data_IF_450520705432
#
_entry.id   IF_450520705432
#
_cell.length_a   1.000
_cell.length_b   1.000
_cell.length_c   1.000
_cell.angle_alpha   90.00
_cell.angle_beta   90.00
_cell.angle_gamma   90.00
#
_symmetry.space_group_name_H-M   'P 1'
#
loop_
_entity.id
_entity.type
_entity.pdbx_description
1 polymer ?
#
# COMPACT_ATOMS: atom_id res chain seq x y z
N UNK A 1 -22.20 -14.52 -27.73
CA UNK A 1 -20.85 -13.63 -27.85
C UNK A 1 -21.14 -13.42 -26.66
N UNK A 2 -19.11 -12.76 -26.63
CA UNK A 2 -18.55 -12.99 -25.47
C UNK A 2 -18.67 -11.68 -24.55
N UNK A 3 -19.27 -11.50 -23.34
CA UNK A 3 -19.01 -10.41 -22.78
C UNK A 3 -17.83 -10.58 -21.88
N UNK A 4 -16.93 -9.54 -22.27
CA UNK A 4 -15.26 -9.55 -22.10
C UNK A 4 -15.50 -8.95 -20.70
N UNK A 5 -15.31 -9.45 -19.63
CA UNK A 5 -15.66 -9.14 -17.93
C UNK A 5 -13.77 -9.05 -17.48
N UNK A 6 -13.46 -8.13 -16.67
CA UNK A 6 -12.53 -8.10 -15.53
C UNK A 6 -12.74 -7.78 -14.40
N UNK A 7 -11.62 -8.51 -13.33
CA UNK A 7 -11.83 -8.77 -11.71
C UNK A 7 -10.26 -8.34 -11.46
N UNK A 8 -10.08 -7.74 -10.59
CA UNK A 8 -8.83 -7.24 -9.61
C UNK A 8 -9.12 -8.05 -8.47
N UNK A 9 -8.19 -9.21 -7.78
CA UNK A 9 -8.13 -9.38 -6.13
C UNK A 9 -6.78 -10.02 -5.93
N UNK A 10 -6.70 -10.39 -4.51
CA UNK A 10 -5.20 -10.97 -3.56
C UNK A 10 -5.76 -11.26 -2.60
N UNK A 11 -5.15 -12.13 -1.24
CA UNK A 11 -4.58 -12.52 -0.31
C UNK A 11 -3.64 -13.41 0.26
N UNK A 12 -3.04 -13.01 1.87
CA UNK A 12 -2.82 -14.42 2.25
C UNK A 12 -2.38 -13.68 3.98
N UNK A 13 -2.26 -14.89 4.51
CA UNK A 13 -2.73 -14.92 6.15
C UNK A 13 -1.10 -15.43 7.16
N UNK A 14 -0.97 -14.98 8.31
CA UNK A 14 -1.22 -15.70 9.80
C UNK A 14 0.06 -15.12 11.14
N UNK A 15 -0.72 -15.62 12.09
CA UNK A 15 -0.43 -15.32 13.46
C UNK A 15 0.36 -16.40 14.28
N UNK A 16 0.89 -15.99 15.71
CA UNK A 16 1.49 -16.31 16.76
C UNK A 16 2.71 -16.85 17.42
N UNK A 17 2.57 -17.07 18.40
CA UNK A 17 3.89 -16.83 19.34
C UNK A 17 4.12 -17.96 21.02
N UNK A 18 5.09 -18.34 21.13
CA UNK A 18 4.95 -19.08 22.48
C UNK A 18 6.89 -19.39 22.68
N UNK A 19 7.31 -19.02 24.00
CA UNK A 19 8.81 -18.71 24.74
C UNK A 19 9.31 -19.95 24.79
N UNK A 20 10.99 -20.14 24.96
CA UNK A 20 11.40 -21.53 25.58
C UNK A 20 13.20 -20.95 25.57
N UNK A 21 14.00 -21.94 26.38
CA UNK A 21 15.18 -21.04 26.79
C UNK A 21 16.52 -22.49 26.23
N UNK A 22 17.86 -21.21 26.39
CA UNK A 22 19.22 -21.85 26.42
C UNK A 22 19.83 -22.04 24.75
N UNK A 23 20.99 -21.75 24.47
CA UNK A 23 22.68 -22.26 25.41
C UNK A 23 23.41 -21.36 24.85
N UNK A 24 24.86 -20.91 25.41
CA UNK A 24 25.59 -19.60 25.86
C UNK A 24 26.62 -19.84 24.98
N UNK A 25 27.10 -21.43 24.17
CA UNK A 25 28.73 -21.39 24.33
C UNK A 25 29.44 -21.22 22.97
N UNK A 26 27.91 -20.87 21.34
CA UNK A 26 28.52 -20.08 20.76
C UNK A 26 28.68 -19.01 20.71
N UNK A 27 28.17 -18.07 21.89
CA UNK A 27 28.41 -16.11 21.77
C UNK A 27 29.61 -15.77 22.14
N UNK A 28 30.56 -16.58 23.09
CA UNK A 28 31.52 -16.62 23.67
C UNK A 28 32.39 -16.56 22.50
N UNK A 29 32.20 -17.49 21.15
CA UNK A 29 33.55 -17.67 20.36
C UNK A 29 32.91 -16.52 19.88
N UNK A 30 31.99 -15.58 18.65
CA UNK A 30 31.57 -14.74 18.31
C UNK A 30 32.05 -13.29 18.64
N UNK A 31 31.62 -13.57 20.14
CA UNK A 31 32.06 -12.43 20.64
C UNK A 31 33.75 -11.95 20.31
N UNK A 32 34.14 -12.88 20.83
CA UNK A 32 35.88 -12.98 21.16
C UNK A 32 36.14 -12.38 19.53
N UNK A 33 35.27 -12.79 18.14
CA UNK A 33 35.40 -12.79 16.77
C UNK A 33 35.43 -11.22 16.18
N UNK A 34 34.41 -10.53 16.90
CA UNK A 34 33.95 -9.21 17.07
C UNK A 34 34.78 -8.25 17.82
N UNK A 35 35.26 -8.38 18.79
CA UNK A 35 36.43 -7.15 19.84
C UNK A 35 37.73 -7.59 19.14
N UNK A 36 37.97 -8.54 18.24
CA UNK A 36 38.86 -8.69 18.07
C UNK A 36 39.02 -8.02 16.31
N UNK A 37 38.13 -7.69 16.04
CA UNK A 37 38.28 -7.15 14.28
C UNK A 37 38.56 -5.85 14.20
N UNK A 38 40.02 -5.62 13.46
CA UNK A 38 40.07 -4.18 13.35
C UNK A 38 38.81 -3.34 12.68
N UNK A 39 37.99 -3.08 12.80
CA UNK A 39 36.89 -2.40 11.92
C UNK A 39 36.13 -2.33 13.15
N UNK A 40 36.46 -2.24 14.51
CA UNK A 40 35.41 -1.90 15.24
C UNK A 40 35.10 -0.34 15.21
N UNK A 41 33.97 0.29 15.49
CA UNK A 41 33.63 1.50 15.25
C UNK A 41 34.27 2.49 16.28
N UNK A 42 35.36 2.17 16.68
CA UNK A 42 35.85 3.45 17.27
C UNK A 42 36.70 5.10 16.97
N UNK A 43 36.36 4.98 15.97
CA UNK A 43 37.15 6.41 15.63
C UNK A 43 36.15 7.16 14.89
N UNK A 44 34.73 6.94 14.08
CA UNK A 44 34.10 7.16 12.84
C UNK A 44 32.68 7.70 13.59
N UNK A 45 32.26 6.84 14.43
CA UNK A 45 30.64 7.22 14.96
C UNK A 45 30.55 6.67 16.53
N UNK A 46 30.74 7.16 17.59
CA UNK A 46 30.71 6.81 18.93
C UNK A 46 29.40 6.01 19.87
N UNK A 47 29.10 7.14 19.06
CA UNK A 47 27.28 7.28 19.55
C UNK A 47 26.48 5.86 19.22
N UNK A 48 27.06 5.43 18.24
CA UNK A 48 26.41 4.10 17.55
C UNK A 48 27.24 2.91 18.17
N UNK A 49 28.06 2.48 18.96
CA UNK A 49 28.50 1.66 19.54
C UNK A 49 27.68 0.96 20.73
N UNK A 50 27.30 1.96 21.71
CA UNK A 50 26.34 1.39 22.67
C UNK A 50 25.01 0.95 22.13
N UNK A 51 23.94 1.37 21.15
CA UNK A 51 23.24 0.45 20.02
C UNK A 51 24.05 -0.37 19.67
N UNK A 52 24.66 -0.87 18.81
CA UNK A 52 25.10 -2.53 18.73
C UNK A 52 25.72 -2.61 19.70
N UNK A 53 26.07 -2.78 20.51
CA UNK A 53 26.38 -3.91 21.66
C UNK A 53 25.30 -4.07 22.08
N UNK A 54 24.35 -3.14 21.70
CA UNK A 54 22.87 -3.73 22.67
C UNK A 54 21.96 -4.51 21.55
N UNK A 55 22.07 -4.48 20.54
CA UNK A 55 21.56 -5.29 19.55
C UNK A 55 22.32 -6.41 19.48
N UNK A 56 24.09 -6.60 19.89
CA UNK A 56 24.35 -7.73 20.49
C UNK A 56 23.99 -8.58 21.47
N UNK A 57 24.02 -7.79 22.74
CA UNK A 57 23.35 -8.66 24.00
C UNK A 57 22.14 -8.74 23.78
N UNK A 58 20.74 -8.24 23.21
CA UNK A 58 19.60 -8.53 22.12
C UNK A 58 19.55 -9.61 22.00
N UNK A 59 20.21 -9.92 20.93
CA UNK A 59 20.41 -11.81 20.34
C UNK A 59 21.47 -12.24 20.81
N UNK A 60 21.84 -11.75 21.89
CA UNK A 60 23.05 -12.67 22.90
C UNK A 60 22.21 -14.15 23.55
N UNK A 61 20.83 -13.81 23.29
CA UNK A 61 20.30 -14.55 24.29
C UNK A 61 19.10 -15.51 23.64
N UNK A 62 19.34 -15.63 21.87
CA UNK A 62 18.22 -16.07 21.41
C UNK A 62 18.57 -17.75 21.28
N UNK A 63 17.76 -18.66 22.27
CA UNK A 63 17.70 -19.93 22.58
C UNK A 63 17.99 -20.51 21.13
N UNK A 64 18.91 -21.27 21.00
CA UNK A 64 18.88 -22.72 20.28
C UNK A 64 17.68 -24.15 20.73
N UNK A 65 16.77 -23.58 20.10
CA UNK A 65 15.92 -24.78 20.66
C UNK A 65 16.26 -25.95 19.20
N UNK A 66 17.02 -27.13 20.12
CA UNK A 66 16.52 -28.18 19.20
C UNK A 66 15.59 -29.31 19.43
N UNK A 67 14.18 -29.59 18.87
CA UNK A 67 13.17 -30.30 19.00
C UNK A 67 13.33 -30.77 18.11
N UNK A 68 12.92 -32.05 18.39
CA UNK A 68 12.43 -33.24 17.29
C UNK A 68 10.82 -33.34 17.52
N UNK A 69 10.17 -33.00 16.33
CA UNK A 69 8.81 -33.36 15.59
C UNK A 69 7.78 -34.39 16.48
N UNK A 70 6.81 -34.38 17.01
CA UNK A 70 5.77 -34.82 17.07
C UNK A 70 4.48 -33.98 17.06
N UNK A 71 4.17 -33.33 15.93
CA UNK A 71 2.61 -33.42 15.52
C UNK A 71 2.56 -32.14 14.09
N UNK A 72 1.62 -32.85 13.96
CA UNK A 72 1.37 -33.26 12.56
C UNK A 72 0.61 -32.07 11.33
N UNK A 73 0.82 -30.66 11.98
CA UNK A 73 0.38 -29.29 11.50
C UNK A 73 1.32 -28.30 10.47
N UNK A 74 2.57 -29.23 10.03
CA UNK A 74 3.58 -28.38 9.11
C UNK A 74 3.76 -28.56 7.94
N UNK A 75 2.54 -29.77 7.61
CA UNK A 75 2.80 -30.09 6.05
C UNK A 75 2.32 -29.20 5.19
N UNK A 76 2.01 -28.81 5.28
CA UNK A 76 1.16 -27.68 4.13
C UNK A 76 2.40 -27.01 4.07
N UNK A 77 2.83 -26.07 4.72
CA UNK A 77 4.06 -25.08 4.48
C UNK A 77 5.49 -25.75 3.89
N UNK A 78 5.64 -26.70 4.67
CA UNK A 78 6.90 -27.29 4.00
C UNK A 78 6.78 -28.14 2.55
N UNK A 79 5.25 -28.09 2.31
CA UNK A 79 5.84 -28.62 0.49
C UNK A 79 5.57 -27.60 -0.57
N UNK A 80 4.82 -26.13 -0.32
CA UNK A 80 5.23 -25.10 -0.80
C UNK A 80 6.29 -24.63 -0.95
N UNK A 81 7.65 -24.54 0.04
CA UNK A 81 8.81 -23.76 0.03
C UNK A 81 10.16 -24.84 -0.36
N UNK A 82 9.64 -26.27 -1.50
CA UNK A 82 11.19 -26.47 -2.22
C UNK A 82 11.42 -25.33 -3.60
N UNK A 83 12.51 -25.26 -3.76
CA UNK A 83 13.95 -25.67 -2.73
C UNK A 83 13.53 -24.38 -1.12
N UNK A 84 14.24 -25.07 0.02
CA UNK A 84 14.15 -24.27 1.18
C UNK A 84 14.76 -22.91 0.83
N UNK A 85 13.74 -21.80 0.73
CA UNK A 85 14.51 -20.78 0.99
C UNK A 85 15.86 -20.19 1.80
N UNK A 86 17.01 -20.03 1.02
CA UNK A 86 17.98 -20.33 1.52
C UNK A 86 18.49 -18.51 1.72
N UNK A 87 18.37 -17.81 2.63
CA UNK A 87 19.01 -16.57 2.94
C UNK A 87 20.61 -16.00 2.89
N UNK A 88 21.52 -15.84 1.48
CA UNK A 88 22.70 -15.25 1.87
C UNK A 88 22.95 -14.15 2.77
N UNK A 89 24.25 -13.72 3.18
CA UNK A 89 24.65 -12.90 3.73
C UNK A 89 24.74 -11.57 3.11
N UNK A 90 25.28 -11.31 1.86
CA UNK A 90 25.37 -10.08 0.90
C UNK A 90 24.22 -9.42 0.67
N UNK A 91 23.05 -10.50 1.00
CA UNK A 91 21.57 -10.15 0.65
C UNK A 91 20.87 -9.40 2.19
N UNK A 92 21.45 -9.73 3.12
CA UNK A 92 21.08 -9.27 4.53
C UNK A 92 22.03 -7.90 4.12
N UNK A 93 23.19 -8.13 4.11
CA UNK A 93 23.75 -6.90 3.78
C UNK A 93 23.22 -5.82 2.80
N UNK A 94 22.84 -5.81 1.91
CA UNK A 94 22.19 -5.21 1.09
C UNK A 94 20.77 -4.59 1.45
N UNK A 95 20.15 -5.22 2.28
CA UNK A 95 19.20 -4.89 2.61
C UNK A 95 19.19 -3.83 3.76
N UNK A 96 20.46 -3.83 4.88
CA UNK A 96 20.62 -3.25 6.00
C UNK A 96 21.42 -2.10 5.42
N UNK A 97 22.34 -1.90 4.29
CA UNK A 97 23.12 -0.76 3.49
C UNK A 97 21.63 0.05 3.55
N UNK A 98 20.57 -0.41 2.50
CA UNK A 98 19.33 0.46 2.52
C UNK A 98 18.27 0.80 3.30
N UNK A 99 18.40 0.66 4.76
CA UNK A 99 17.37 1.20 5.89
C UNK A 99 17.91 3.05 5.39
N UNK A 100 16.55 3.27 5.96
CA UNK A 100 16.29 4.57 6.01
C UNK A 100 16.19 5.26 7.21
N UNK A 101 17.18 5.95 7.47
CA UNK A 101 17.96 6.37 8.84
C UNK A 101 16.82 7.44 9.82
N UNK A 102 16.12 7.92 9.17
CA UNK A 102 15.27 8.54 10.08
C UNK A 102 14.12 7.82 10.31
N UNK A 103 13.87 6.23 9.97
CA UNK A 103 12.39 6.19 10.46
C UNK A 103 12.79 5.81 11.98
N UNK A 104 11.38 5.51 12.22
CA UNK A 104 11.33 4.98 13.94
C UNK A 104 11.36 3.75 14.25
N UNK A 105 12.26 3.60 15.33
CA UNK A 105 12.43 2.36 15.58
C UNK A 105 11.29 1.33 16.38
N UNK A 106 11.21 -0.23 16.42
CA UNK A 106 10.57 -1.21 17.16
C UNK A 106 10.82 -0.86 18.29
N UNK A 107 9.77 -1.62 19.24
CA UNK A 107 9.97 -1.93 21.04
C UNK A 107 11.16 -2.13 21.37
N UNK A 108 11.73 -3.25 20.04
CA UNK A 108 13.46 -3.95 20.57
C UNK A 108 14.58 -2.56 20.76
N UNK A 109 14.46 -1.53 20.40
CA UNK A 109 15.26 -0.09 20.24
C UNK A 109 16.27 -0.13 19.26
N UNK A 110 16.01 -1.15 18.27
CA UNK A 110 17.47 -0.72 17.08
C UNK A 110 17.00 0.11 16.13
N UNK A 111 17.72 0.82 16.03
CA UNK A 111 17.44 1.81 15.10
C UNK A 111 17.67 1.43 13.26
N UNK A 112 17.23 1.98 12.35
CA UNK A 112 17.25 1.50 11.23
C UNK A 112 18.87 2.27 10.75
N UNK A 113 19.39 3.33 11.17
CA UNK A 113 20.67 4.12 11.14
C UNK A 113 22.10 2.91 11.64
N UNK A 114 21.51 2.69 13.14
CA UNK A 114 22.80 1.40 13.73
C UNK A 114 22.81 0.19 12.43
N UNK A 115 21.66 -0.62 12.14
CA UNK A 115 21.63 -1.52 11.26
C UNK A 115 22.26 -1.55 9.52
N UNK A 116 22.34 0.23 9.35
CA UNK A 116 22.91 0.85 8.20
C UNK A 116 24.13 0.72 8.17
N UNK A 117 24.92 1.29 9.41
CA UNK A 117 26.02 1.75 10.14
C UNK A 117 26.64 0.42 10.21
N UNK A 118 25.90 -0.29 10.81
CA UNK A 118 26.99 -1.81 11.35
C UNK A 118 26.41 -3.11 10.42
N UNK A 119 26.36 -2.83 9.08
CA UNK A 119 25.29 -3.63 8.06
C UNK A 119 26.12 -4.57 7.71
N UNK A 120 27.95 -4.37 7.55
CA UNK A 120 29.05 -5.50 7.61
C UNK A 120 29.29 -6.04 8.69
N UNK A 121 29.19 -5.79 9.83
CA UNK A 121 29.61 -6.47 10.88
C UNK A 121 28.22 -7.53 11.81
N UNK A 122 26.50 -6.92 11.23
CA UNK A 122 25.89 -8.09 11.92
C UNK A 122 24.99 -8.86 10.58
N UNK A 123 25.69 -8.50 9.24
CA UNK A 123 25.01 -9.28 8.38
C UNK A 123 24.98 -11.27 8.41
N UNK A 124 26.69 -11.17 8.86
CA UNK A 124 26.77 -13.16 9.23
C UNK A 124 25.89 -13.41 10.22
N UNK A 125 25.80 -12.30 11.72
CA UNK A 125 24.62 -12.53 12.75
C UNK A 125 23.43 -12.85 12.39
N UNK A 126 22.32 -12.04 11.58
CA UNK A 126 21.13 -11.88 11.07
C UNK A 126 21.16 -12.97 10.30
N UNK A 127 22.16 -13.50 9.28
CA UNK A 127 22.24 -14.25 8.30
C UNK A 127 21.48 -15.73 8.87
N UNK A 128 22.85 -16.16 9.75
CA UNK A 128 22.50 -17.13 10.47
C UNK A 128 20.99 -17.54 11.36
N UNK A 129 20.97 -16.24 11.90
CA UNK A 129 19.27 -16.41 12.95
C UNK A 129 18.25 -16.19 11.43
N UNK A 130 18.59 -15.53 10.66
CA UNK A 130 16.77 -15.90 9.75
C UNK A 130 17.12 -17.27 9.26
N UNK A 131 18.40 -17.86 8.34
CA UNK A 131 18.14 -18.98 8.21
C UNK A 131 17.64 -20.18 9.42
N UNK A 132 18.20 -19.92 10.31
CA UNK A 132 17.56 -20.67 11.37
C UNK A 132 16.28 -20.58 12.12
N UNK A 133 15.81 -19.53 11.64
CA UNK A 133 14.10 -18.99 11.62
C UNK A 133 13.42 -19.68 10.80
N UNK A 134 13.95 -19.93 9.64
CA UNK A 134 13.25 -20.81 8.43
C UNK A 134 13.23 -22.10 8.40
N UNK A 135 14.55 -22.76 9.24
CA UNK A 135 14.57 -24.59 9.04
C UNK A 135 13.80 -24.78 10.36
N UNK A 136 13.31 -23.65 11.49
CA UNK A 136 12.40 -24.15 12.40
C UNK A 136 11.26 -23.63 12.29
N UNK A 137 10.68 -22.92 11.65
CA UNK A 137 9.64 -22.24 10.81
C UNK A 137 9.09 -21.31 12.45
N UNK A 138 10.03 -21.01 13.16
CA UNK A 138 9.57 -20.01 14.35
C UNK A 138 10.63 -18.33 14.54
N UNK A 139 9.77 -17.46 13.97
CA UNK A 139 10.45 -16.64 14.27
C UNK A 139 10.75 -16.03 15.83
N UNK A 140 11.72 -15.48 16.51
CA UNK A 140 12.08 -15.00 17.46
C UNK A 140 11.38 -13.99 17.61
N UNK A 141 11.23 -14.01 19.29
CA UNK A 141 10.26 -13.74 19.99
C UNK A 141 10.37 -12.11 20.58
N UNK A 142 11.30 -11.87 20.47
CA UNK A 142 11.91 -10.40 20.09
C UNK A 142 11.47 -9.64 18.91
N UNK A 143 11.15 -10.33 17.76
CA UNK A 143 11.12 -9.71 16.32
C UNK A 143 9.10 -9.76 16.51
N UNK A 144 8.55 -10.21 17.32
CA UNK A 144 6.86 -10.40 17.36
C UNK A 144 6.19 -9.34 18.34
N UNK A 145 7.39 -8.36 18.41
CA UNK A 145 6.45 -6.96 20.07
C UNK A 145 6.79 -5.67 18.88
N UNK A 146 5.35 -5.43 18.70
CA UNK A 146 5.07 -4.19 18.37
C UNK A 146 4.78 -2.98 19.07
N UNK A 147 5.27 -1.75 19.03
CA UNK A 147 4.28 -0.94 19.33
C UNK A 147 3.19 -0.04 18.45
N UNK A 148 2.12 -0.29 19.36
CA UNK A 148 0.89 0.76 18.16
C UNK A 148 0.90 2.40 18.54
N UNK A 149 0.89 2.58 17.08
CA UNK A 149 0.50 4.52 17.31
C UNK A 149 -0.85 4.98 17.21
N UNK A 150 -1.72 5.54 17.81
CA UNK A 150 -3.11 5.58 16.91
C UNK A 150 -2.87 7.10 16.30
N UNK A 151 -3.15 7.30 14.36
CA UNK A 151 -3.40 8.16 14.09
C UNK A 151 -4.64 8.52 13.67
N UNK A 152 -5.02 9.89 13.78
CA UNK A 152 -6.43 10.12 12.82
C UNK A 152 -6.72 10.10 11.29
N UNK A 153 -7.77 9.46 11.54
CA UNK A 153 -8.19 9.49 9.77
C UNK A 153 -8.86 10.33 9.72
N UNK A 154 -9.97 11.18 10.83
CA UNK A 154 -10.41 12.69 10.40
C UNK A 154 -10.21 13.40 11.19
N UNK A 155 -10.53 14.69 11.17
CA UNK A 155 -10.33 15.51 11.93
C UNK A 155 -10.99 15.27 13.40
N UNK A 156 -12.25 15.09 13.03
CA UNK A 156 -13.53 15.09 14.34
C UNK A 156 -13.56 13.39 14.03
N UNK A 157 -12.98 13.11 15.76
CA UNK A 157 -13.01 11.89 16.31
C UNK A 157 -14.03 11.52 17.21
N UNK A 158 -14.74 10.57 16.56
CA UNK A 158 -16.05 10.16 17.40
C UNK A 158 -15.84 8.88 18.30
N UNK A 159 -14.75 7.65 17.45
CA UNK A 159 -14.67 6.45 18.43
C UNK A 159 -13.01 5.99 17.89
N UNK A 160 -13.51 5.02 18.44
CA UNK A 160 -11.75 4.61 17.86
C UNK A 160 -11.51 3.54 16.91
N UNK A 161 -12.51 3.74 16.08
CA UNK A 161 -12.37 3.23 14.29
C UNK A 161 -11.84 4.17 13.54
N UNK A 162 -11.77 5.47 14.34
CA UNK A 162 -11.59 6.34 13.66
C UNK A 162 -10.20 6.84 13.82
N UNK A 163 -9.11 5.91 14.05
CA UNK A 163 -7.99 6.34 14.09
C UNK A 163 -7.27 4.89 12.96
N UNK A 164 -6.16 5.48 12.28
CA UNK A 164 -5.54 4.07 11.78
C UNK A 164 -4.42 3.78 12.94
N UNK A 165 -4.31 2.46 13.26
CA UNK A 165 -3.30 1.53 13.67
C UNK A 165 -2.00 2.01 13.08
N UNK A 166 -1.25 2.56 13.36
CA UNK A 166 0.57 1.81 12.98
C UNK A 166 1.24 1.15 13.67
N UNK A 167 1.76 -0.08 13.10
CA UNK A 167 2.34 -0.69 14.34
C UNK A 167 4.29 -0.65 14.06
N UNK A 168 4.85 -0.44 15.20
CA UNK A 168 6.06 -0.28 14.67
C UNK A 168 6.88 -1.53 15.38
N UNK A 169 7.04 -2.31 14.45
CA UNK A 169 7.57 -3.47 14.24
C UNK A 169 9.39 -3.26 14.39
N UNK A 170 9.82 -4.59 14.57
CA UNK A 170 11.64 -4.32 15.03
C UNK A 170 11.71 -3.98 13.24
N UNK A 171 12.39 -3.64 12.58
CA UNK A 171 13.60 -3.31 11.98
C UNK A 171 14.56 -4.46 11.54
N UNK A 172 14.86 -5.80 12.33
CA UNK A 172 15.55 -6.34 11.35
C UNK A 172 14.43 -7.28 11.10
N UNK A 173 13.26 -7.74 12.38
CA UNK A 173 11.75 -8.36 11.56
C UNK A 173 11.63 -7.42 10.06
N UNK A 174 10.84 -6.58 10.12
CA UNK A 174 10.65 -6.43 8.77
C UNK A 174 12.27 -6.53 7.42
N UNK A 175 13.10 -6.17 7.95
CA UNK A 175 14.07 -6.76 6.83
C UNK A 175 14.23 -7.93 6.14
N UNK A 176 14.15 -9.07 7.37
CA UNK A 176 13.53 -10.21 7.61
C UNK A 176 12.47 -10.73 6.26
N UNK A 177 11.34 -9.88 6.74
CA UNK A 177 10.74 -10.02 5.66
C UNK A 177 10.12 -9.70 4.68
N UNK A 178 11.31 -8.69 4.42
CA UNK A 178 11.62 -8.23 2.57
C UNK A 178 12.31 -9.27 2.10
N UNK A 179 12.93 -10.10 2.89
CA UNK A 179 14.07 -11.47 1.90
C UNK A 179 12.70 -11.91 1.60
N UNK A 180 11.93 -12.88 2.58
CA UNK A 180 11.16 -13.85 2.41
C UNK A 180 9.93 -13.30 1.23
N UNK A 181 9.90 -11.68 1.26
CA UNK A 181 9.00 -11.04 0.50
C UNK A 181 9.12 -11.23 -1.00
N UNK A 182 10.75 -11.09 -1.23
CA UNK A 182 11.15 -11.55 -2.37
C UNK A 182 11.30 -12.37 -3.17
N UNK A 183 11.37 -14.03 -2.50
CA UNK A 183 11.51 -14.98 -2.83
C UNK A 183 10.10 -15.26 -3.05
N UNK A 184 9.08 -14.80 -2.10
CA UNK A 184 7.66 -15.14 -2.86
C UNK A 184 7.10 -14.32 -3.80
N UNK A 185 7.48 -13.02 -4.41
CA UNK A 185 7.53 -12.77 -5.33
C UNK A 185 7.73 -13.06 -6.12
N UNK A 186 8.62 -13.77 -6.63
CA UNK A 186 9.33 -14.52 -7.46
C UNK A 186 8.46 -15.72 -7.83
N UNK A 187 8.07 -16.15 -6.87
CA UNK A 187 7.04 -17.54 -7.14
C UNK A 187 5.36 -16.89 -7.67
N UNK A 188 5.20 -15.54 -6.71
CA UNK A 188 3.77 -15.75 -7.29
C UNK A 188 3.56 -14.97 -8.87
N UNK A 189 4.41 -14.23 -8.53
CA UNK A 189 4.53 -13.11 -9.98
C UNK A 189 3.83 -13.90 -10.74
N UNK A 190 4.33 -14.50 -11.67
CA UNK A 190 3.59 -14.97 -12.87
C UNK A 190 2.28 -15.54 -12.61
N UNK A 191 1.68 -15.61 -11.57
CA UNK A 191 0.50 -16.29 -11.03
C UNK A 191 -0.68 -14.79 -10.30
N UNK A 192 0.16 -13.81 -10.82
CA UNK A 192 -1.35 -12.61 -10.31
C UNK A 192 -1.49 -12.25 -11.70
N UNK A 193 -2.92 -11.17 -11.36
CA UNK A 193 -3.89 -11.37 -12.05
C UNK A 193 -3.38 -10.23 -12.83
N UNK A 194 -2.78 -10.07 -14.64
CA UNK A 194 -2.56 -9.09 -15.50
C UNK A 194 -3.50 -7.93 -15.07
N UNK A 195 -4.55 -7.61 -14.44
CA UNK A 195 -5.20 -6.70 -13.94
C UNK A 195 -4.71 -6.13 -12.56
N UNK A 196 -4.28 -6.57 -11.78
CA UNK A 196 -4.02 -6.30 -10.10
C UNK A 196 -3.06 -5.16 -10.40
N UNK A 197 -3.35 -4.41 -10.12
CA UNK A 197 -2.55 -2.76 -9.68
C UNK A 197 -1.67 -2.85 -8.68
N UNK A 198 -2.54 -3.12 -7.46
CA UNK A 198 -1.85 -2.92 -6.01
C UNK A 198 -0.64 -3.65 -5.73
N UNK A 199 0.34 -2.89 -5.17
CA UNK A 199 1.52 -3.63 -5.02
C UNK A 199 2.33 -4.50 -5.99
N UNK A 200 2.11 -4.09 -7.16
CA UNK A 200 2.91 -4.42 -7.91
C UNK A 200 4.06 -3.19 -8.60
N UNK A 201 5.23 -3.66 -9.20
CA UNK A 201 6.24 -2.97 -9.58
C UNK A 201 5.61 -2.60 -11.13
N UNK A 202 5.74 -0.71 -11.53
CA UNK A 202 5.54 -0.53 -12.62
C UNK A 202 4.19 -0.20 -13.02
N UNK A 203 3.04 -0.16 -11.74
CA UNK A 203 1.60 -0.10 -11.72
C UNK A 203 1.64 0.98 -10.52
N UNK A 204 0.39 1.81 -11.28
CA UNK A 204 -0.19 2.83 -10.68
C UNK A 204 -1.43 2.81 -10.30
N UNK A 205 -2.29 3.58 -9.42
CA UNK A 205 -3.41 4.19 -8.88
C UNK A 205 -4.03 4.74 -10.21
N UNK A 206 -3.19 5.37 -10.98
CA UNK A 206 -3.62 5.89 -12.26
C UNK A 206 -3.79 5.25 -13.43
N UNK A 207 -3.06 3.66 -13.26
CA UNK A 207 -3.13 2.96 -14.17
C UNK A 207 -4.52 1.98 -14.12
N UNK A 208 -5.06 1.88 -12.80
CA UNK A 208 -6.56 1.05 -12.29
C UNK A 208 -7.25 2.20 -13.18
N UNK A 209 -7.55 3.34 -12.97
CA UNK A 209 -8.62 4.09 -13.65
C UNK A 209 -8.57 4.37 -14.94
N UNK A 210 -7.16 4.89 -15.14
CA UNK A 210 -7.03 4.78 -16.93
C UNK A 210 -7.63 3.59 -17.60
N UNK A 211 -7.30 2.39 -17.06
CA UNK A 211 -7.85 0.66 -17.36
C UNK A 211 -9.22 1.04 -17.58
N UNK A 212 -9.66 1.15 -16.04
CA UNK A 212 -11.02 1.09 -16.30
C UNK A 212 -12.09 1.91 -17.27
N UNK A 213 -11.59 3.35 -17.05
CA UNK A 213 -11.91 3.96 -18.06
C UNK A 213 -11.88 3.59 -19.92
N UNK A 214 -10.92 3.26 -19.91
CA UNK A 214 -10.64 2.47 -21.31
C UNK A 214 -11.67 1.44 -21.35
N UNK A 215 -11.91 0.85 -20.73
CA UNK A 215 -12.85 -0.16 -20.83
C UNK A 215 -14.32 0.07 -20.86
N UNK A 216 -14.68 0.99 -20.19
CA UNK A 216 -15.92 1.87 -20.11
C UNK A 216 -16.41 2.49 -20.82
N UNK A 217 -15.64 3.21 -21.57
CA UNK A 217 -15.45 3.99 -22.75
C UNK A 217 -15.77 3.34 -23.96
N UNK A 218 -14.44 2.12 -24.15
CA UNK A 218 -14.41 1.56 -25.27
C UNK A 218 -16.26 0.89 -25.57
N UNK A 219 -16.30 0.31 -24.65
CA UNK A 219 -18.09 -0.53 -24.55
C UNK A 219 -18.71 0.69 -24.91
N UNK A 220 -19.07 1.54 -24.36
CA UNK A 220 -20.05 2.84 -24.43
C UNK A 220 -20.02 3.81 -25.89
N UNK A 221 -18.99 3.16 -26.49
CA UNK A 221 -19.16 3.42 -27.98
C UNK A 221 -19.99 2.93 -28.93
N UNK A 222 -20.26 1.44 -28.58
CA UNK A 222 -21.23 0.62 -29.22
C UNK A 222 -22.58 1.31 -29.07
N UNK A 223 -23.77 0.80 -29.84
CA UNK A 223 -24.96 1.28 -29.66
C UNK A 223 -25.76 0.23 -28.81
N UNK A 224 -26.99 0.73 -28.24
CA UNK A 224 -27.47 0.07 -27.27
C UNK A 224 -27.09 -0.67 -25.73
N UNK A 225 -25.41 0.38 -25.36
CA UNK A 225 -24.73 -0.25 -24.52
C UNK A 225 -25.22 0.89 -23.10
N UNK A 226 -24.58 -0.25 -22.20
CA UNK A 226 -24.62 0.65 -20.75
C UNK A 226 -23.72 -0.19 -19.78
N UNK A 227 -22.85 0.75 -18.75
CA UNK A 227 -22.02 0.00 -18.26
C UNK A 227 -22.91 0.05 -16.28
N UNK A 228 -22.39 -1.42 -15.79
CA UNK A 228 -22.55 -1.03 -14.31
C UNK A 228 -21.45 -1.07 -13.89
N UNK A 229 -20.98 -0.48 -12.51
CA UNK A 229 -19.48 -0.68 -11.68
C UNK A 229 -20.02 -0.56 -10.18
N UNK A 230 -19.12 -1.97 -10.24
CA UNK A 230 -19.78 -2.23 -8.43
C UNK A 230 -18.37 -1.87 -8.17
N UNK A 231 -18.15 -0.74 -6.77
CA UNK A 231 -17.22 -0.46 -6.58
C UNK A 231 -16.86 -1.69 -4.74
N UNK A 232 -16.66 -2.38 -4.77
CA UNK A 232 -16.55 -3.16 -3.66
C UNK A 232 -15.61 -3.33 -2.41
N UNK A 233 -16.13 -3.24 -1.02
CA UNK A 233 -15.64 -3.00 0.12
C UNK A 233 -15.43 -4.05 1.35
N UNK A 234 -14.81 -4.24 1.50
CA UNK A 234 -14.35 -5.40 3.17
C UNK A 234 -14.70 -5.14 4.22
N UNK A 235 -15.29 -5.91 5.19
CA UNK A 235 -15.30 -5.32 6.82
C UNK A 235 -13.65 -5.46 7.17
N UNK A 236 -13.39 -4.80 7.94
CA UNK A 236 -11.78 -4.45 8.73
C UNK A 236 -12.52 -5.26 9.94
N UNK A 237 -12.63 -6.93 9.79
CA UNK A 237 -12.79 -7.51 11.15
C UNK A 237 -11.34 -8.26 11.32
N UNK A 238 -10.64 -8.40 12.23
CA UNK A 238 -9.75 -8.68 12.81
C UNK A 238 -8.62 -9.83 12.51
N UNK A 239 -9.08 -10.60 11.82
CA UNK A 239 -8.59 -12.18 11.31
C UNK A 239 -8.08 -12.67 10.05
N UNK A 240 -8.83 -11.57 9.30
CA UNK A 240 -8.79 -11.74 7.65
C UNK A 240 -8.15 -10.96 6.61
N UNK A 241 -7.41 -11.44 5.67
CA UNK A 241 -6.61 -10.86 4.53
C UNK A 241 -7.97 -9.63 4.43
N UNK A 242 -7.16 -8.70 4.12
CA UNK A 242 -7.78 -7.03 3.81
C UNK A 242 -7.61 -6.78 2.24
N UNK A 243 -8.33 -7.73 1.30
CA UNK A 243 -8.55 -7.34 0.17
C UNK A 243 -8.49 -5.95 -0.06
N UNK A 244 -7.44 -5.34 -1.52
CA UNK A 244 -7.55 -3.47 -1.29
C UNK A 244 -8.95 -3.80 -2.44
N UNK A 245 -9.18 -2.02 -2.75
CA UNK A 245 -10.53 -1.55 -2.73
C UNK A 245 -10.15 -2.19 -4.83
N UNK A 246 -11.09 -3.47 -4.45
CA UNK A 246 -11.83 -4.72 -5.78
C UNK A 246 -13.31 -4.03 -6.50
N UNK A 247 -12.99 -3.59 -7.65
CA UNK A 247 -13.93 -3.40 -8.57
C UNK A 247 -14.31 -4.16 -9.97
N UNK A 248 -15.81 -4.70 -9.86
CA UNK A 248 -16.24 -5.30 -10.89
C UNK A 248 -16.96 -4.47 -12.09
N UNK A 249 -16.60 -4.46 -13.33
CA UNK A 249 -17.19 -3.88 -14.43
C UNK A 249 -18.31 -5.18 -15.47
N UNK A 250 -19.27 -4.30 -15.00
CA UNK A 250 -20.61 -5.27 -16.09
C UNK A 250 -20.75 -4.37 -17.25
N UNK A 251 -20.06 -5.06 -18.63
CA UNK A 251 -20.19 -4.46 -19.74
C UNK A 251 -21.57 -4.51 -20.32
N UNK A 252 -22.65 -4.20 -20.45
CA UNK A 252 -23.61 -4.76 -20.82
C UNK A 252 -24.23 -4.04 -21.73
N UNK A 253 -24.87 -5.91 -22.74
CA UNK A 253 -25.36 -5.38 -24.31
C UNK A 253 -27.03 -5.91 -24.20
N UNK A 254 -27.40 -5.07 -24.76
CA UNK A 254 -28.90 -5.92 -25.22
C UNK A 254 -30.02 -6.06 -24.00
N UNK A 255 -29.83 -5.13 -22.97
CA UNK A 255 -30.36 -5.74 -21.63
C UNK A 255 -30.47 -6.56 -21.12
N UNK A 256 -29.51 -7.53 -21.43
CA UNK A 256 -28.73 -8.65 -20.84
C UNK A 256 -27.66 -8.51 -19.92
N UNK A 257 -27.80 -9.00 -18.40
CA UNK A 257 -27.52 -8.72 -16.97
C UNK A 257 -27.07 -9.63 -16.74
N UNK A 258 -27.23 -10.59 -17.13
CA UNK A 258 -27.83 -12.50 -16.38
C UNK A 258 -25.46 -12.82 -16.25
N UNK A 259 -24.89 -11.93 -16.93
CA UNK A 259 -23.31 -12.41 -16.96
C UNK A 259 -22.82 -11.79 -15.72
N UNK A 260 -23.28 -10.44 -15.67
CA UNK A 260 -22.95 -9.40 -14.40
C UNK A 260 -23.73 -10.02 -13.26
N UNK A 261 -24.69 -10.56 -12.94
CA UNK A 261 -25.31 -10.90 -11.78
C UNK A 261 -24.80 -11.72 -11.40
N UNK A 262 -24.39 -13.12 -12.24
CA UNK A 262 -23.55 -14.70 -11.67
C UNK A 262 -22.50 -14.02 -11.41
N UNK A 263 -21.79 -13.28 -11.95
CA UNK A 263 -19.94 -12.78 -11.29
C UNK A 263 -20.23 -12.48 -10.19
N UNK A 264 -21.16 -11.43 -10.12
CA UNK A 264 -21.68 -11.13 -8.51
C UNK A 264 -22.09 -11.82 -7.41
N UNK A 265 -22.59 -12.71 -7.69
CA UNK A 265 -23.10 -13.90 -7.01
C UNK A 265 -21.69 -15.01 -6.45
N UNK A 266 -21.19 -15.32 -7.83
CA UNK A 266 -20.08 -15.67 -7.96
C UNK A 266 -19.14 -15.39 -7.02
N UNK A 267 -18.51 -14.00 -7.25
CA UNK A 267 -17.91 -13.05 -6.15
C UNK A 267 -18.54 -13.43 -4.66
N UNK A 268 -19.13 -13.04 -4.25
CA UNK A 268 -20.04 -13.12 -3.05
C UNK A 268 -19.82 -14.91 -2.55
N UNK A 269 -19.70 -15.49 -3.33
CA UNK A 269 -19.69 -16.93 -2.94
C UNK A 269 -18.00 -17.03 -2.90
N UNK A 270 -17.35 -16.92 -3.64
CA UNK A 270 -16.22 -16.90 -3.48
C UNK A 270 -15.46 -16.21 -2.33
N UNK A 271 -15.87 -15.18 -1.52
CA UNK A 271 -15.39 -14.20 -0.29
C UNK A 271 -16.20 -15.23 0.58
N UNK A 272 -16.68 -15.49 0.52
CA UNK A 272 -17.35 -16.53 2.03
C UNK A 272 -16.72 -17.55 1.89
N UNK A 273 -16.16 -18.43 0.72
CA UNK A 273 -15.03 -19.31 0.99
C UNK A 273 -13.57 -19.26 1.36
N UNK A 274 -13.60 -18.09 1.31
CA UNK A 274 -12.54 -17.33 1.00
C UNK A 274 -12.00 -16.44 2.37
N UNK A 275 -13.01 -16.43 3.87
CA UNK A 275 -13.30 -16.03 4.90
C UNK A 275 -13.32 -14.42 4.77
N UNK A 276 -13.60 -13.58 3.34
CA UNK A 276 -13.86 -12.88 2.92
C UNK A 276 -15.39 -12.44 3.46
N UNK A 277 -15.46 -11.38 4.26
CA UNK A 277 -16.53 -10.65 4.65
C UNK A 277 -17.03 -9.43 4.05
N UNK A 278 -17.65 -9.08 2.76
CA UNK A 278 -18.04 -8.15 2.09
C UNK A 278 -19.02 -7.10 3.21
N UNK A 279 -18.32 -6.19 2.54
CA UNK A 279 -19.23 -4.45 3.86
C UNK A 279 -20.12 -3.91 2.34
N UNK A 280 -21.63 -4.26 2.50
CA UNK A 280 -22.20 -4.23 1.55
C UNK A 280 -23.21 -3.14 1.77
N UNK A 281 -22.78 -2.18 3.30
CA UNK A 281 -22.85 -0.73 3.34
C UNK A 281 -22.34 0.45 2.63
N UNK A 282 -21.24 0.12 2.67
CA UNK A 282 -20.05 0.95 1.70
C UNK A 282 -19.56 -0.06 0.60
N UNK A 283 -20.24 -1.19 0.01
CA UNK A 283 -20.29 -1.59 -1.65
C UNK A 283 -21.34 -0.72 -1.96
N UNK A 284 -20.73 0.02 -3.64
CA UNK A 284 -21.82 0.63 -4.22
C UNK A 284 -21.94 0.41 -5.49
N UNK A 285 -23.06 0.38 -6.39
CA UNK A 285 -22.95 0.21 -7.49
C UNK A 285 -23.45 1.34 -8.42
N UNK A 286 -22.25 1.86 -9.50
CA UNK A 286 -22.75 3.07 -10.25
C UNK A 286 -22.96 2.70 -11.56
N UNK A 287 -23.93 3.45 -12.24
CA UNK A 287 -24.60 3.24 -13.74
C UNK A 287 -24.10 4.03 -14.19
N UNK A 288 -23.65 3.95 -15.84
CA UNK A 288 -23.00 4.76 -17.12
C UNK A 288 -23.66 4.13 -18.09
N UNK A 289 -25.01 5.49 -18.32
CA UNK A 289 -26.06 5.27 -19.60
C UNK A 289 -26.27 6.39 -20.04
N UNK A 290 -25.45 6.43 -21.46
CA UNK A 290 -25.88 7.56 -21.95
C UNK A 290 -26.80 6.95 -22.99
N UNK A 291 -28.10 6.09 -22.81
CA UNK A 291 -28.75 5.94 -24.12
C UNK A 291 -29.80 7.42 -23.83
N UNK A 292 -30.71 7.66 -24.90
CA UNK A 292 -31.41 8.82 -24.54
C UNK A 292 -32.77 8.79 -23.74
N UNK A 293 -32.96 7.25 -24.24
CA UNK A 293 -34.27 6.93 -22.74
C UNK A 293 -34.11 5.60 -21.91
N UNK A 294 -33.21 5.76 -21.14
CA UNK A 294 -32.63 4.48 -20.71
C UNK A 294 -34.45 4.12 -19.74
N UNK A 295 -33.90 2.41 -19.90
CA UNK A 295 -34.71 2.12 -18.77
C UNK A 295 -34.87 2.38 -17.37
N UNK A 296 -35.60 1.83 -16.50
CA UNK A 296 -35.36 1.91 -15.06
C UNK A 296 -34.73 0.69 -15.04
N UNK A 297 -33.87 1.19 -14.44
CA UNK A 297 -32.59 -0.16 -13.89
C UNK A 297 -32.73 -0.67 -12.42
N UNK A 298 -33.03 -1.72 -12.36
CA UNK A 298 -33.58 -2.45 -10.89
C UNK A 298 -31.56 -2.63 -10.24
N UNK A 299 -31.82 -1.98 -9.03
CA UNK A 299 -30.50 -2.44 -8.22
C UNK A 299 -30.12 -3.67 -7.81
N UNK A 300 -28.65 -4.07 -7.69
CA UNK A 300 -28.61 -5.36 -7.72
C UNK A 300 -28.41 -6.08 -5.91
N UNK A 301 -28.29 -7.28 -6.06
CA UNK A 301 -28.95 -7.72 -4.66
C UNK A 301 -27.90 -8.53 -4.07
N UNK A 302 -26.63 -8.24 -3.07
CA UNK A 302 -25.80 -9.25 -2.72
C UNK A 302 -25.70 -9.75 -1.56
N UNK A 303 -25.94 -11.00 -1.25
CA UNK A 303 -26.28 -11.73 -0.01
C UNK A 303 -27.48 -11.00 1.01
N UNK A 304 -28.24 -10.81 -0.03
CA UNK A 304 -29.87 -10.19 0.23
C UNK A 304 -30.17 -8.97 0.64
N UNK A 305 -29.19 -8.56 0.75
CA UNK A 305 -28.50 -6.87 0.74
C UNK A 305 -28.53 -6.30 -0.40
N UNK A 306 -29.64 -4.92 -0.89
CA UNK A 306 -29.74 -4.35 -2.03
C UNK A 306 -28.53 -3.35 -1.71
N UNK A 307 -27.37 -3.18 -2.70
CA UNK A 307 -26.42 -2.37 -2.76
C UNK A 307 -27.06 -0.84 -3.24
N UNK A 308 -26.94 -0.34 -2.58
CA UNK A 308 -26.60 1.70 -3.21
C UNK A 308 -26.25 1.86 -4.28
N UNK A 309 -26.88 2.19 -5.37
CA UNK A 309 -26.47 3.58 -6.37
C UNK A 309 -25.69 4.48 -5.81
N UNK A 310 -24.75 5.05 -7.02
CA UNK A 310 -24.76 6.15 -6.83
C UNK A 310 -24.16 6.99 -7.85
N UNK A 311 -24.22 7.98 -7.63
CA UNK A 311 -23.79 9.78 -8.98
C UNK A 311 -22.16 9.51 -9.02
N UNK A 312 -22.20 9.53 -8.12
CA UNK A 312 -19.95 9.74 -8.05
C UNK A 312 -19.89 8.95 -7.04
N UNK A 313 -18.75 8.26 -7.37
CA UNK A 313 -18.15 7.89 -6.20
C UNK A 313 -16.45 7.75 -6.20
N UNK A 314 -16.02 7.85 -5.19
CA UNK A 314 -14.15 8.48 -4.62
C UNK A 314 -13.29 7.32 -5.03
N UNK A 315 -12.51 6.23 -6.43
CA UNK A 315 -11.97 5.24 -6.06
C UNK A 315 -10.26 5.68 -6.46
N UNK A 316 -9.87 5.13 -5.45
CA UNK A 316 -8.16 5.20 -5.41
C UNK A 316 -7.83 6.25 -5.23
N UNK A 317 -8.57 7.41 -4.85
CA UNK A 317 -8.11 8.98 -5.10
C UNK A 317 -8.73 9.54 -5.78
N UNK A 318 -9.44 9.53 -6.68
CA UNK A 318 -9.98 10.29 -7.93
C UNK A 318 -11.54 9.81 -7.44
N UNK A 319 -12.19 10.92 -8.09
CA UNK A 319 -13.88 11.13 -8.17
C UNK A 319 -14.31 10.55 -9.67
N UNK A 320 -15.01 9.23 -9.64
CA UNK A 320 -15.72 9.31 -11.10
C UNK A 320 -17.20 9.63 -10.69
N UNK A 321 -17.85 9.99 -11.94
CA UNK A 321 -19.25 10.79 -12.31
C UNK A 321 -19.68 9.54 -13.01
N UNK A 322 -21.03 9.46 -12.62
CA UNK A 322 -21.99 8.40 -13.77
C UNK A 322 -22.01 9.05 -15.30
N UNK A 323 -21.23 10.21 -15.23
CA UNK A 323 -22.30 10.99 -16.39
C UNK A 323 -20.54 11.60 -16.85
N UNK A 324 -19.41 10.54 -16.44
CA UNK A 324 -17.39 10.94 -16.91
C UNK A 324 -17.14 12.06 -17.39
N UNK A 325 -18.12 13.05 -16.52
CA UNK A 325 -17.58 14.72 -16.25
C UNK A 325 -16.35 14.54 -14.58
N UNK A 326 -15.36 15.48 -14.98
CA UNK A 326 -14.31 15.49 -14.08
C UNK A 326 -14.49 17.11 -12.97
N UNK A 327 -16.01 17.81 -13.29
CA UNK A 327 -16.11 19.04 -12.38
C UNK A 327 -15.88 19.18 -10.79
N UNK A 328 -16.32 17.77 -10.25
CA UNK A 328 -16.35 17.33 -8.91
C UNK A 328 -15.03 17.24 -8.37
N UNK A 329 -14.21 15.75 -9.03
CA UNK A 329 -13.04 15.87 -8.86
C UNK A 329 -11.97 17.29 -8.93
N UNK A 330 -11.99 17.88 -10.02
CA UNK A 330 -11.24 19.17 -10.21
C UNK A 330 -12.05 20.31 -9.30
N UNK A 331 -12.97 20.34 -8.65
CA UNK A 331 -13.59 21.39 -7.45
C UNK A 331 -12.60 21.03 -6.38
N UNK A 332 -12.57 19.92 -6.02
CA UNK A 332 -11.89 19.52 -4.99
C UNK A 332 -10.33 19.52 -5.10
N UNK A 333 -9.47 19.02 -5.52
CA UNK A 333 -8.13 19.60 -6.58
C UNK A 333 -8.08 20.88 -6.26
N UNK A 334 -9.28 22.16 -6.86
CA UNK A 334 -8.72 23.35 -7.24
C UNK A 334 -9.11 23.91 -5.57
N UNK A 335 -9.98 23.36 -4.83
CA UNK A 335 -10.41 23.94 -3.21
C UNK A 335 -9.14 23.02 -2.25
N UNK A 336 -8.56 22.20 -2.14
CA UNK A 336 -7.42 21.46 -1.65
C UNK A 336 -6.03 22.70 -2.28
N UNK A 337 -5.72 23.01 -3.24
CA UNK A 337 -4.43 23.92 -3.79
C UNK A 337 -5.08 25.11 -3.56
N UNK A 338 -6.47 26.22 -3.52
CA UNK A 338 -6.69 26.63 -3.11
C UNK A 338 -6.43 27.51 -1.69
N UNK A 339 -6.45 26.41 -0.58
CA UNK A 339 -6.00 26.36 0.42
C UNK A 339 -4.36 26.39 0.78
N UNK A 340 -3.54 26.26 -0.08
CA UNK A 340 -2.54 25.12 -0.35
C UNK A 340 -1.75 27.07 -0.47
N UNK A 341 -2.22 28.12 -1.01
CA UNK A 341 -1.57 29.08 -1.33
C UNK A 341 -1.83 30.39 -0.06
N UNK A 342 -2.70 29.65 0.98
CA UNK A 342 -2.41 30.76 1.75
C UNK A 342 -1.64 30.57 2.56
N UNK A 343 -0.61 29.29 2.64
CA UNK A 343 0.70 29.28 3.38
C UNK A 343 1.68 29.92 2.30
N UNK A 344 1.69 29.79 0.74
CA UNK A 344 2.49 30.39 -0.20
C UNK A 344 2.10 32.19 0.02
N UNK A 345 1.13 32.70 0.33
CA UNK A 345 1.43 34.27 0.96
C UNK A 345 2.12 34.08 2.44
N UNK A 346 2.00 33.46 3.18
CA UNK A 346 2.96 33.59 4.54
C UNK A 346 3.68 33.19 4.39
N UNK A 347 4.69 32.62 3.61
CA UNK A 347 5.90 32.44 3.06
C UNK A 347 6.30 34.02 2.69
N UNK A 348 5.84 34.18 1.54
CA UNK A 348 6.01 36.01 0.93
C UNK A 348 5.52 36.97 2.09
N UNK A 349 4.85 37.23 3.11
CA UNK A 349 4.72 37.67 4.45
C UNK A 349 5.98 37.57 4.92
N UNK A 350 6.74 36.84 5.43
CA UNK A 350 7.97 36.83 5.79
C UNK A 350 9.36 36.90 5.17
N UNK A 351 8.86 37.14 4.01
CA UNK A 351 10.49 37.83 2.95
C UNK A 351 10.86 36.41 2.31
N UNK A 352 10.74 35.23 2.52
CA UNK A 352 10.87 34.28 2.22
C UNK A 352 11.65 34.50 0.26
N UNK A 353 13.21 33.97 -0.30
CA UNK A 353 13.39 34.08 -1.24
C UNK A 353 12.10 33.28 -2.52
N UNK A 354 12.57 33.59 -4.13
CA UNK A 354 11.62 33.74 -4.84
C UNK A 354 11.57 31.95 -5.13
N UNK A 355 12.96 31.54 -5.15
CA UNK A 355 13.99 30.30 -4.80
C UNK A 355 12.72 28.91 -4.12
N UNK A 356 12.61 29.60 -3.09
CA UNK A 356 12.23 28.77 -1.77
C UNK A 356 10.66 28.89 -1.71
N UNK A 357 9.97 29.82 -2.35
CA UNK A 357 8.68 30.06 -2.54
C UNK A 357 8.06 28.79 -4.00
N UNK A 358 9.31 29.27 -5.07
CA UNK A 358 8.91 28.22 -5.83
C UNK A 358 8.87 26.94 -6.10
N UNK A 359 9.93 25.96 -5.16
CA UNK A 359 10.29 24.93 -4.57
C UNK A 359 8.87 24.60 -3.58
N UNK A 360 8.32 25.30 -3.25
CA UNK A 360 7.28 25.29 -2.18
C UNK A 360 6.17 24.88 -3.04
N UNK A 361 5.77 26.01 -4.04
CA UNK A 361 4.83 25.40 -5.15
C UNK A 361 4.41 24.48 -5.83
N UNK A 362 5.69 23.57 -6.16
CA UNK A 362 5.85 22.37 -6.51
C UNK A 362 5.69 21.23 -6.16
N UNK A 363 6.01 21.42 -4.52
CA UNK A 363 6.75 20.30 -3.53
C UNK A 363 5.12 20.33 -3.08
N UNK A 364 3.90 21.14 -3.12
CA UNK A 364 2.99 21.27 -2.19
C UNK A 364 1.39 22.00 -2.72
N UNK A 365 1.85 22.74 -4.28
CA UNK A 365 0.69 23.14 -4.84
C UNK A 365 0.29 22.28 -6.23
N UNK A 366 1.72 22.78 -6.80
CA UNK A 366 1.36 21.59 -8.25
C UNK A 366 1.40 20.27 -7.88
N UNK A 367 1.97 19.32 -7.05
CA UNK A 367 1.84 18.25 -6.40
C UNK A 367 0.11 18.31 -6.56
N UNK A 368 -0.18 18.83 -6.18
CA UNK A 368 -1.68 18.70 -6.03
C UNK A 368 -2.70 18.92 -7.15
N UNK A 369 -2.19 20.02 -8.15
CA UNK A 369 -2.80 20.29 -9.28
C UNK A 369 -2.87 19.13 -10.38
N UNK A 370 -1.42 18.28 -10.33
CA UNK A 370 -0.99 17.33 -10.79
C UNK A 370 -1.29 15.80 -10.98
N UNK A 371 -2.01 15.92 -9.51
CA UNK A 371 -2.88 14.82 -9.17
C UNK A 371 -4.21 13.77 -10.18
N UNK A 372 -3.85 12.74 -10.47
CA UNK A 372 -4.16 12.16 -11.26
C UNK A 372 -4.72 12.90 -12.80
N UNK A 373 -4.08 13.92 -13.19
CA UNK A 373 -3.63 14.65 -14.25
C UNK A 373 -4.15 13.65 -15.16
N UNK A 374 -3.21 12.58 -15.99
CA UNK A 374 -3.47 11.43 -16.46
C UNK A 374 -4.74 11.11 -17.06
N UNK A 375 -5.61 11.34 -15.91
CA UNK A 375 -6.93 10.56 -15.91
C UNK A 375 -7.93 11.53 -16.77
N UNK A 376 -8.15 12.23 -15.80
CA UNK A 376 -9.06 13.72 -15.72
C UNK A 376 -8.85 14.78 -16.61
N UNK A 377 -7.36 15.52 -17.24
CA UNK A 377 -6.95 16.08 -17.63
C UNK A 377 -7.64 16.44 -19.35
N UNK A 378 -7.38 15.02 -19.67
CA UNK A 378 -7.87 15.21 -21.66
C UNK A 378 -9.03 15.32 -21.32
N UNK A 379 -10.39 15.21 -20.63
CA UNK A 379 -11.62 15.12 -20.64
C UNK A 379 -12.34 16.11 -19.85
N UNK A 380 -11.38 17.14 -19.46
CA UNK A 380 -11.91 18.07 -18.80
C UNK A 380 -12.42 19.42 -19.48
N UNK A 381 -13.65 20.22 -19.03
CA UNK A 381 -14.00 21.21 -19.77
C UNK A 381 -13.34 22.22 -19.83
N UNK A 382 -13.86 23.44 -21.01
CA UNK A 382 -12.64 24.47 -21.06
C UNK A 382 -12.73 25.10 -19.82
N UNK A 383 -14.08 25.00 -18.72
CA UNK A 383 -14.24 26.27 -17.93
C UNK A 383 -13.42 25.42 -16.97
N UNK A 384 -13.00 23.75 -16.27
CA UNK A 384 -12.40 23.77 -15.59
C UNK A 384 -10.89 23.98 -15.53
N UNK A 385 -10.58 23.49 -16.74
CA UNK A 385 -9.25 24.30 -16.89
C UNK A 385 -8.79 25.61 -16.52
N UNK A 386 -9.59 26.77 -17.47
CA UNK A 386 -9.98 27.93 -16.98
C UNK A 386 -9.11 27.87 -15.38
N UNK A 387 -10.23 27.12 -14.16
CA UNK A 387 -10.23 27.24 -12.94
C UNK A 387 -9.29 27.02 -12.29
N UNK A 388 -8.51 25.57 -12.84
CA UNK A 388 -7.11 25.38 -12.61
C UNK A 388 -5.84 26.36 -13.15
N UNK A 389 -5.68 27.00 -14.09
CA UNK A 389 -4.92 27.75 -14.60
C UNK A 389 -4.56 28.97 -13.59
N UNK A 390 -6.31 29.34 -13.46
CA UNK A 390 -6.43 30.57 -12.21
C UNK A 390 -5.63 30.47 -10.95
N UNK A 391 -5.52 29.58 -10.71
CA UNK A 391 -5.06 28.67 -9.49
C UNK A 391 -3.65 28.73 -9.71
N UNK A 392 -2.97 28.66 -10.89
CA UNK A 392 -1.48 28.73 -11.58
C UNK A 392 -0.97 30.08 -11.58
N UNK A 393 -2.00 30.90 -12.09
CA UNK A 393 -2.04 32.61 -12.06
C UNK A 393 -2.09 33.23 -10.68
N UNK A 394 -2.64 32.53 -10.14
CA UNK A 394 -2.29 33.64 -8.81
C UNK A 394 -1.12 32.78 -7.42
N UNK A 395 -0.48 32.00 -7.85
CA UNK A 395 0.70 31.63 -7.38
C UNK A 395 1.88 32.36 -8.02
N UNK A 396 1.43 32.50 -9.30
CA UNK A 396 2.61 33.35 -9.94
C UNK A 396 2.56 34.44 -9.73
N UNK A 397 1.49 35.06 -9.55
CA UNK A 397 0.84 36.65 -8.64
C UNK A 397 1.83 37.04 -7.24
N UNK A 398 1.78 35.61 -6.47
CA UNK A 398 1.99 35.63 -5.10
C UNK A 398 4.21 35.86 -5.22
N UNK A 399 4.67 34.03 -6.15
CA UNK A 399 5.96 34.45 -6.30
C UNK A 399 6.63 35.37 -6.99
N UNK A 400 5.87 35.98 -7.95
CA UNK A 400 6.88 37.15 -8.50
C UNK A 400 7.42 36.37 -9.84
N UNK A 401 7.41 35.03 -10.17
CA UNK A 401 8.24 34.17 -11.25
C UNK A 401 6.94 33.85 -12.38
N UNK A 402 7.33 33.68 -13.44
CA UNK A 402 6.20 33.05 -14.00
C UNK A 402 6.49 30.95 -14.19
N UNK A 403 5.37 30.54 -13.81
CA UNK A 403 5.16 29.05 -13.20
C UNK A 403 4.75 28.00 -14.77
N UNK A 404 4.91 26.66 -14.32
CA UNK A 404 4.84 25.87 -15.53
C UNK A 404 3.08 26.70 -16.13
N UNK A 405 2.88 26.56 -17.58
CA UNK A 405 1.23 26.29 -17.67
C UNK A 405 0.56 25.05 -17.61
N UNK A 406 -0.75 25.10 -17.15
CA UNK A 406 -1.32 23.62 -16.99
C UNK A 406 -1.17 22.56 -18.31
N UNK A 407 -0.57 23.29 -19.86
CA UNK A 407 -0.78 22.89 -20.45
C UNK A 407 0.96 22.07 -21.18
N UNK A 408 2.00 22.27 -19.74
CA UNK A 408 3.09 21.95 -19.38
C UNK A 408 3.24 21.03 -18.33
N UNK A 409 2.33 20.95 -17.81
CA UNK A 409 2.01 20.02 -16.84
C UNK A 409 1.89 18.78 -17.17
#
# INVERSE_FOLDING_TARGET
MESSMITLSHSVSRRGAKRFRFEISTWDRLRSHYLSSPVCCSDEHPDLLAPAQKVLDQFSVLPVIVICDQANDGRVVRELLQPVLKICEDDVRKVFSKQKTRKAKGPDGVSPACLKACAVQLSSIFTLNFNRSLELCKVPSCFKGSTTIPVPKKPKIIGLNDYRSIDLTSVAMKSFERLVLAYLKDITGPLLDPLQFAYRANRSVDDAVNMGLYYILQHLHKLVTYVRILFVDFCSTFNTIIPDDTTVIGLIQDRDKSAYRQEVEQLAVWCSHNNLQLNTLETVEMIVDFRRNPPALPLITITDSTVAAVESFKFLGTTISQDLKWDIQIDSIVKKSQQRLYFLRQLKKFNLPQVQMTQFYSAVIELVLCSFITVWFGSASKSDLRRVQWTVNTAERIIGVHQPNHQDL
#
